data_IF_998494073920
#
_entry.id   IF_998494073920
#
_cell.length_a   1.000
_cell.length_b   1.000
_cell.length_c   1.000
_cell.angle_alpha   90.00
_cell.angle_beta   90.00
_cell.angle_gamma   90.00
#
_symmetry.space_group_name_H-M   'P 1'
#
loop_
_entity.id
_entity.type
_entity.pdbx_description
1 polymer ?
#
# COMPACT_ATOMS: atom_id res chain seq x y z
N UNK A 1 -27.65 30.32 -19.67
CA UNK A 1 -26.24 29.63 -21.18
C UNK A 1 -27.08 28.64 -22.02
N UNK A 2 -27.42 29.30 -23.22
CA UNK A 2 -28.25 28.81 -24.52
C UNK A 2 -27.19 27.77 -25.29
N UNK A 3 -27.78 26.97 -25.63
CA UNK A 3 -27.01 26.18 -26.82
C UNK A 3 -25.98 26.56 -27.42
N UNK A 4 -26.52 27.93 -28.05
CA UNK A 4 -25.32 28.20 -29.19
C UNK A 4 -24.22 29.16 -28.19
N UNK A 5 -24.43 29.74 -27.20
CA UNK A 5 -23.49 30.26 -26.49
C UNK A 5 -22.69 29.05 -25.98
N UNK A 6 -22.84 27.98 -25.43
CA UNK A 6 -21.79 26.89 -25.19
C UNK A 6 -21.28 26.29 -26.31
N UNK A 7 -21.94 25.99 -27.73
CA UNK A 7 -20.88 25.69 -28.94
C UNK A 7 -20.19 26.83 -28.90
N UNK A 8 -20.58 28.53 -29.04
CA UNK A 8 -19.72 29.38 -29.31
C UNK A 8 -18.21 29.11 -28.39
N UNK A 9 -18.05 28.91 -27.22
CA UNK A 9 -17.66 28.84 -26.06
C UNK A 9 -16.77 27.18 -26.32
N UNK A 10 -16.97 26.86 -26.90
CA UNK A 10 -16.33 25.05 -27.22
C UNK A 10 -15.66 25.60 -28.81
N UNK A 11 -16.17 26.06 -29.20
CA UNK A 11 -15.34 26.53 -30.86
C UNK A 11 -14.25 27.40 -29.98
N UNK A 12 -14.81 28.39 -29.65
CA UNK A 12 -13.69 29.43 -28.85
C UNK A 12 -12.18 28.66 -28.58
N UNK A 13 -12.52 27.23 -27.92
CA UNK A 13 -11.40 26.65 -27.29
C UNK A 13 -10.56 25.98 -27.76
N UNK A 14 -11.30 24.76 -28.59
CA UNK A 14 -11.05 23.92 -29.56
C UNK A 14 -10.95 24.18 -30.76
N UNK A 15 -11.24 25.26 -31.30
CA UNK A 15 -10.44 26.24 -32.58
C UNK A 15 -10.27 25.08 -33.81
N UNK A 16 -9.91 24.67 -34.05
CA UNK A 16 -9.22 23.73 -35.48
C UNK A 16 -9.89 22.41 -35.25
N UNK A 17 -10.00 22.38 -34.41
CA UNK A 17 -10.21 21.21 -33.88
C UNK A 17 -11.85 20.97 -33.19
N UNK A 18 -12.95 21.57 -33.50
CA UNK A 18 -14.26 21.78 -33.73
C UNK A 18 -14.37 21.72 -34.90
N UNK A 19 -15.32 20.56 -35.23
CA UNK A 19 -15.66 19.79 -36.53
C UNK A 19 -16.96 19.13 -36.64
N UNK A 20 -18.35 20.96 -36.38
CA UNK A 20 -19.66 20.46 -36.04
C UNK A 20 -19.63 19.01 -36.60
N UNK A 21 -19.31 18.81 -37.79
CA UNK A 21 -19.83 17.25 -38.18
C UNK A 21 -19.36 16.02 -37.28
N UNK A 22 -18.75 16.01 -36.72
CA UNK A 22 -18.41 15.32 -35.48
C UNK A 22 -19.29 15.08 -34.19
N UNK A 23 -19.70 15.96 -33.57
CA UNK A 23 -20.37 16.48 -32.36
C UNK A 23 -22.24 16.73 -32.89
N UNK A 24 -22.61 16.99 -33.98
CA UNK A 24 -24.13 16.93 -34.41
C UNK A 24 -24.49 15.35 -34.18
N UNK A 25 -24.00 14.07 -34.72
CA UNK A 25 -23.87 13.17 -34.19
C UNK A 25 -24.29 12.38 -32.71
N UNK A 26 -23.02 12.87 -32.07
CA UNK A 26 -23.32 12.80 -30.55
C UNK A 26 -24.37 13.80 -29.75
N UNK A 27 -24.04 15.18 -29.84
CA UNK A 27 -25.74 15.90 -29.81
C UNK A 27 -26.67 15.42 -30.38
N UNK A 28 -27.25 14.82 -31.55
CA UNK A 28 -28.57 14.20 -31.77
C UNK A 28 -28.70 13.00 -31.12
N UNK A 29 -27.92 12.36 -30.58
CA UNK A 29 -27.69 11.03 -30.02
C UNK A 29 -28.44 11.37 -28.48
N UNK A 30 -27.58 12.30 -28.09
CA UNK A 30 -28.07 13.16 -26.48
C UNK A 30 -29.52 13.46 -26.48
N UNK A 31 -30.33 14.36 -27.63
CA UNK A 31 -31.51 14.79 -27.28
C UNK A 31 -32.40 13.79 -27.91
N UNK A 32 -31.94 12.77 -28.67
CA UNK A 32 -32.98 12.04 -28.93
C UNK A 32 -32.78 10.87 -27.62
N UNK A 33 -31.59 10.59 -27.10
CA UNK A 33 -32.11 9.77 -25.32
C UNK A 33 -32.99 11.06 -24.36
N UNK A 34 -32.76 12.25 -24.82
CA UNK A 34 -33.06 12.94 -23.34
C UNK A 34 -34.97 12.59 -23.27
N UNK A 35 -35.44 12.18 -24.27
CA UNK A 35 -37.05 12.07 -24.26
C UNK A 35 -37.41 10.61 -23.92
N UNK A 36 -36.54 9.53 -23.92
CA UNK A 36 -35.94 7.91 -24.25
C UNK A 36 -35.69 7.55 -22.45
N UNK A 37 -35.68 8.05 -21.67
CA UNK A 37 -35.73 7.81 -20.44
C UNK A 37 -36.42 6.78 -19.97
N UNK A 38 -37.22 6.73 -20.54
CA UNK A 38 -39.14 5.71 -19.84
C UNK A 38 -38.54 4.46 -20.60
N UNK A 39 -38.18 4.60 -22.01
CA UNK A 39 -37.49 3.23 -22.39
C UNK A 39 -36.14 2.67 -22.09
N UNK A 40 -35.39 3.70 -21.74
CA UNK A 40 -33.94 3.33 -21.18
C UNK A 40 -34.07 2.86 -19.73
N UNK A 41 -35.28 3.29 -18.81
CA UNK A 41 -35.37 2.72 -17.64
C UNK A 41 -36.04 1.51 -17.84
N UNK A 42 -37.02 1.27 -18.44
CA UNK A 42 -37.56 -0.25 -19.31
C UNK A 42 -36.68 -1.13 -20.15
N UNK A 43 -35.46 -0.54 -20.78
CA UNK A 43 -34.16 -1.52 -20.54
C UNK A 43 -33.59 -2.11 -19.96
N UNK A 44 -33.28 -0.57 -18.55
CA UNK A 44 -32.44 -1.13 -17.28
C UNK A 44 -32.97 -2.32 -16.75
N UNK A 45 -34.17 -2.14 -16.50
CA UNK A 45 -35.12 -3.31 -15.36
C UNK A 45 -35.47 -4.34 -16.54
N UNK A 46 -35.27 -4.64 -17.63
CA UNK A 46 -35.23 -5.79 -18.63
C UNK A 46 -33.87 -6.55 -18.55
N UNK A 47 -32.57 -5.84 -18.42
CA UNK A 47 -31.75 -6.37 -18.49
C UNK A 47 -31.38 -6.47 -17.38
N UNK A 48 -31.81 -6.22 -16.29
CA UNK A 48 -31.59 -6.64 -14.67
C UNK A 48 -32.11 -7.76 -14.49
N UNK A 49 -33.14 -8.13 -15.22
CA UNK A 49 -34.12 -9.28 -14.73
C UNK A 49 -33.47 -10.18 -16.00
N UNK A 50 -33.01 -10.25 -16.62
CA UNK A 50 -32.24 -10.82 -17.65
C UNK A 50 -30.80 -10.78 -16.65
N UNK A 51 -30.55 -10.32 -16.34
CA UNK A 51 -28.80 -10.79 -15.44
C UNK A 51 -29.43 -11.08 -14.43
N UNK A 52 -30.49 -11.10 -13.67
CA UNK A 52 -31.05 -11.53 -12.24
C UNK A 52 -31.06 -13.32 -12.69
N UNK A 53 -31.49 -14.03 -13.88
CA UNK A 53 -32.18 -15.20 -14.25
C UNK A 53 -30.54 -16.05 -14.68
N UNK A 54 -29.64 -15.06 -15.04
CA UNK A 54 -28.48 -15.69 -15.45
C UNK A 54 -26.99 -15.95 -14.33
N UNK A 55 -27.52 -16.85 -13.19
CA UNK A 55 -26.50 -17.19 -12.47
C UNK A 55 -24.94 -17.69 -13.58
N UNK A 56 -24.07 -17.07 -13.49
CA UNK A 56 -22.73 -17.60 -14.00
C UNK A 56 -22.16 -17.25 -15.44
N UNK A 57 -22.81 -15.62 -15.08
CA UNK A 57 -21.98 -14.78 -16.05
C UNK A 57 -20.48 -14.71 -15.40
N UNK A 58 -19.62 -15.64 -16.51
CA UNK A 58 -18.16 -15.93 -16.62
C UNK A 58 -17.40 -14.35 -17.02
N UNK A 59 -17.25 -13.83 -16.07
CA UNK A 59 -16.72 -11.86 -16.77
C UNK A 59 -15.13 -12.89 -17.26
N UNK A 60 -14.86 -13.18 -18.26
CA UNK A 60 -13.65 -13.96 -18.85
C UNK A 60 -12.89 -12.04 -19.05
N UNK A 61 -12.51 -11.28 -18.10
CA UNK A 61 -11.15 -10.65 -18.24
C UNK A 61 -10.11 -11.09 -19.31
N UNK A 62 -10.43 -10.65 -20.45
CA UNK A 62 -8.91 -10.86 -21.00
C UNK A 62 -7.77 -10.49 -20.48
N UNK A 63 -7.16 -11.32 -19.74
CA UNK A 63 -5.89 -11.10 -19.55
C UNK A 63 -5.07 -10.63 -20.39
N UNK A 64 -4.66 -9.16 -20.67
CA UNK A 64 -3.60 -9.19 -21.82
C UNK A 64 -2.46 -10.06 -21.84
N UNK A 65 -2.30 -11.06 -21.91
CA UNK A 65 -1.49 -11.76 -22.17
C UNK A 65 -0.91 -11.57 -23.63
N UNK A 66 -0.43 -10.68 -23.77
CA UNK A 66 0.75 -10.04 -24.91
C UNK A 66 1.31 -8.96 -24.82
N UNK A 67 2.60 -9.75 -24.29
CA UNK A 67 3.60 -8.31 -24.69
C UNK A 67 4.18 -7.53 -23.16
N UNK A 68 5.03 -8.86 -22.09
CA UNK A 68 5.23 -7.82 -20.99
C UNK A 68 6.31 -6.87 -21.35
N UNK A 69 5.85 -5.97 -22.42
CA UNK A 69 7.08 -4.71 -22.72
C UNK A 69 6.10 -4.09 -21.66
N UNK A 70 7.29 -3.37 -20.38
CA UNK A 70 7.20 -2.12 -19.25
C UNK A 70 6.76 -1.08 -20.62
N UNK A 71 6.03 -0.36 -20.17
CA UNK A 71 5.75 0.65 -21.07
C UNK A 71 6.95 1.78 -21.23
N UNK A 72 6.65 2.71 -22.24
CA UNK A 72 8.66 3.44 -22.36
C UNK A 72 8.30 4.85 -21.04
N UNK A 73 7.04 4.55 -21.09
CA UNK A 73 7.38 6.08 -19.72
C UNK A 73 7.76 5.34 -18.55
N UNK A 74 7.74 3.50 -18.06
CA UNK A 74 8.31 3.41 -17.15
C UNK A 74 9.39 3.11 -17.09
N UNK A 75 10.26 2.51 -18.48
CA UNK A 75 11.47 2.39 -18.96
C UNK A 75 12.34 4.05 -18.34
N UNK A 76 11.74 4.70 -19.05
CA UNK A 76 12.27 5.97 -18.37
C UNK A 76 12.44 7.03 -17.67
N UNK A 77 11.19 6.64 -16.71
CA UNK A 77 10.85 6.95 -15.43
C UNK A 77 12.13 6.57 -13.80
N UNK A 78 12.43 4.94 -14.53
CA UNK A 78 13.31 4.19 -14.03
C UNK A 78 14.46 4.56 -14.28
N UNK A 79 15.31 4.88 -15.33
CA UNK A 79 16.57 5.25 -15.54
C UNK A 79 16.92 6.49 -15.09
N UNK A 80 15.41 7.56 -15.15
CA UNK A 80 16.23 9.03 -14.40
C UNK A 80 15.92 8.52 -12.57
N UNK A 81 15.14 7.55 -12.05
CA UNK A 81 15.51 6.95 -10.83
C UNK A 81 16.81 6.78 -10.70
N UNK A 82 17.57 5.67 -11.58
CA UNK A 82 18.67 5.10 -10.97
C UNK A 82 19.52 6.21 -11.19
N UNK A 83 19.62 7.27 -12.24
CA UNK A 83 20.68 8.05 -12.50
C UNK A 83 20.65 9.51 -10.83
N UNK A 84 19.52 9.51 -10.74
CA UNK A 84 19.52 10.23 -9.47
C UNK A 84 19.84 9.81 -8.42
N UNK A 85 19.59 8.27 -7.90
CA UNK A 85 20.44 7.87 -6.81
C UNK A 85 21.70 7.56 -7.32
N UNK A 86 22.10 7.42 -8.35
CA UNK A 86 23.86 7.65 -8.75
C UNK A 86 24.30 8.74 -8.14
N UNK A 87 23.66 9.65 -8.69
CA UNK A 87 24.22 11.28 -8.74
C UNK A 87 23.81 11.62 -6.76
N UNK A 88 23.27 10.87 -5.78
CA UNK A 88 23.18 10.96 -4.40
C UNK A 88 24.51 10.00 -4.34
N UNK A 89 25.09 9.29 -4.85
CA UNK A 89 25.77 8.44 -4.69
C UNK A 89 26.99 9.08 -4.74
N UNK A 90 27.43 9.79 -5.84
CA UNK A 90 28.46 10.06 -6.16
C UNK A 90 28.74 11.51 -4.78
N UNK A 91 27.65 12.01 -4.57
CA UNK A 91 27.87 13.12 -3.85
C UNK A 91 28.27 12.53 -2.31
N UNK A 92 28.32 11.33 -1.74
CA UNK A 92 28.17 10.77 -0.70
C UNK A 92 26.80 10.92 0.32
N UNK A 93 26.11 10.96 -0.49
CA UNK A 93 24.44 10.96 0.27
C UNK A 93 23.53 9.33 0.58
N UNK A 94 24.23 8.43 0.04
CA UNK A 94 23.66 6.96 0.10
C UNK A 94 25.05 6.34 0.71
N UNK A 95 25.23 5.85 1.47
CA UNK A 95 26.05 4.72 1.82
C UNK A 95 25.83 3.27 1.73
N UNK A 96 26.90 2.25 1.35
CA UNK A 96 26.62 1.29 1.16
C UNK A 96 26.64 0.68 -0.17
N UNK A 97 25.81 -0.40 -0.40
CA UNK A 97 25.54 -1.19 -2.24
C UNK A 97 24.34 -0.34 -2.42
N UNK A 98 23.98 -0.13 -3.65
CA UNK A 98 22.86 0.83 -4.14
C UNK A 98 21.94 -0.35 -4.54
N UNK A 99 20.67 -0.16 -3.82
CA UNK A 99 19.25 -1.20 -4.30
C UNK A 99 19.07 -0.46 -5.79
N UNK A 100 18.10 -1.49 -6.27
CA UNK A 100 17.43 -1.57 -7.83
C UNK A 100 16.37 -0.81 -7.15
N UNK A 101 15.79 -0.65 -8.00
CA UNK A 101 14.45 0.11 -8.41
C UNK A 101 13.41 -1.17 -7.64
N UNK A 102 13.21 -1.94 -7.66
CA UNK A 102 12.47 -2.84 -7.04
C UNK A 102 12.52 -3.11 -5.47
N UNK A 103 13.57 -3.07 -5.31
CA UNK A 103 14.24 -3.07 -3.66
C UNK A 103 13.98 -1.66 -3.00
N UNK A 104 13.80 -0.65 -3.73
CA UNK A 104 13.64 0.94 -3.44
C UNK A 104 12.18 0.94 -3.83
N UNK A 105 11.53 0.31 -4.33
CA UNK A 105 9.50 0.51 -4.19
C UNK A 105 8.96 -0.63 -3.16
N UNK A 106 9.64 -1.26 -2.76
CA UNK A 106 9.13 -2.77 -2.14
C UNK A 106 10.44 -3.39 -1.03
N UNK A 107 10.73 -2.58 -0.22
CA UNK A 107 12.05 -2.77 0.89
C UNK A 107 11.97 -3.82 1.76
N UNK A 108 12.68 -4.85 1.80
CA UNK A 108 12.15 -6.10 2.61
C UNK A 108 12.00 -5.96 4.09
N UNK A 109 12.62 -4.50 4.28
CA UNK A 109 12.91 -4.26 5.79
C UNK A 109 11.31 -4.05 6.07
N UNK A 110 10.72 -3.08 5.28
CA UNK A 110 9.05 -2.35 4.91
C UNK A 110 7.73 -4.23 5.36
N UNK A 111 8.74 -5.34 4.91
CA UNK A 111 7.45 -6.22 4.47
C UNK A 111 6.58 -6.86 6.02
N UNK A 112 7.83 -7.24 6.65
CA UNK A 112 7.74 -6.91 8.34
C UNK A 112 7.96 -6.58 8.74
N UNK A 113 6.18 -6.17 8.91
CA UNK A 113 5.66 -5.22 10.57
C UNK A 113 5.95 -5.92 11.80
N UNK A 114 7.41 -6.32 11.80
CA UNK A 114 7.40 -6.73 13.26
C UNK A 114 6.30 -6.49 14.65
N UNK A 115 5.91 -7.54 14.98
CA UNK A 115 4.79 -7.45 16.21
C UNK A 115 4.71 -6.60 16.83
N UNK A 116 3.93 -5.08 16.10
CA UNK A 116 3.68 -4.54 16.61
C UNK A 116 1.94 -4.24 16.46
N UNK A 117 1.28 -5.10 15.84
CA UNK A 117 0.24 -6.10 16.08
C UNK A 117 -0.30 -6.78 17.17
N UNK A 118 0.69 -7.24 17.88
CA UNK A 118 0.43 -8.12 19.26
C UNK A 118 1.13 -7.01 20.74
N UNK A 119 2.26 -6.08 20.63
CA UNK A 119 2.87 -5.76 21.68
C UNK A 119 2.07 -4.73 22.26
N UNK A 120 1.02 -3.66 21.67
CA UNK A 120 -0.29 -3.00 22.22
C UNK A 120 -1.34 -3.68 22.03
N UNK A 121 -2.55 -3.16 22.43
CA UNK A 121 -3.99 -3.39 22.30
C UNK A 121 -3.99 -2.45 21.44
N UNK A 122 -3.50 -1.81 20.61
CA UNK A 122 -3.70 0.43 20.37
C UNK A 122 -4.89 1.19 21.43
N UNK A 123 -4.73 0.60 22.41
CA UNK A 123 -5.20 0.88 24.14
C UNK A 123 -4.29 1.83 24.30
N UNK A 124 -4.63 3.38 24.37
CA UNK A 124 -3.61 4.29 25.31
C UNK A 124 -2.84 3.62 26.45
N UNK A 125 -3.91 2.51 27.14
CA UNK A 125 -2.76 1.37 28.50
C UNK A 125 -1.68 1.03 28.14
N UNK A 126 -1.60 0.05 26.51
CA UNK A 126 -1.25 -0.65 26.40
C UNK A 126 0.36 0.29 25.70
N UNK A 127 -0.38 1.55 25.26
CA UNK A 127 0.84 2.08 25.35
C UNK A 127 1.95 2.89 26.09
N UNK A 128 1.45 3.13 27.42
CA UNK A 128 1.37 3.84 28.60
C UNK A 128 2.55 2.58 28.74
N UNK A 129 2.00 1.34 29.56
CA UNK A 129 2.08 0.27 30.05
C UNK A 129 3.82 -0.19 29.42
N UNK A 130 3.98 -0.28 27.99
CA UNK A 130 5.17 -0.50 27.37
C UNK A 130 5.99 0.86 27.69
N UNK A 131 5.76 2.15 27.64
CA UNK A 131 6.64 3.10 27.60
C UNK A 131 7.50 3.20 29.39
N UNK A 132 6.39 2.81 30.12
CA UNK A 132 6.97 2.47 31.43
C UNK A 132 8.13 1.44 31.34
N UNK A 133 7.30 0.20 30.59
CA UNK A 133 8.91 -0.76 30.64
C UNK A 133 10.07 -0.91 30.30
N UNK A 134 9.87 -0.06 29.13
CA UNK A 134 11.05 0.60 28.16
C UNK A 134 11.90 1.70 29.74
N UNK A 135 11.39 2.51 30.06
CA UNK A 135 11.78 3.41 31.57
C UNK A 135 12.78 2.77 32.31
N UNK A 136 11.61 1.62 32.93
CA UNK A 136 12.08 0.76 33.92
C UNK A 136 13.30 0.19 33.47
N UNK A 137 13.57 -0.27 32.35
CA UNK A 137 15.06 -1.21 31.95
C UNK A 137 15.90 -0.15 31.59
N UNK A 138 15.65 1.22 30.60
CA UNK A 138 16.54 1.47 31.02
C UNK A 138 17.27 2.13 32.04
N UNK A 139 16.09 2.65 33.47
CA UNK A 139 17.05 3.08 34.47
C UNK A 139 17.60 1.72 35.38
N UNK A 140 17.85 0.45 34.37
CA UNK A 140 18.53 -0.46 35.37
C UNK A 140 17.35 -1.23 36.55
N UNK A 141 15.91 -0.83 36.80
CA UNK A 141 15.00 -1.57 37.30
C UNK A 141 14.93 -3.05 36.59
N UNK A 142 15.28 -3.77 37.72
CA UNK A 142 15.23 -5.69 36.91
C UNK A 142 13.95 -5.66 37.44
N UNK A 143 12.37 -5.87 36.48
CA UNK A 143 11.02 -6.27 36.75
C UNK A 143 11.68 -7.67 36.54
N UNK A 144 11.17 -8.12 38.01
CA UNK A 144 10.67 -9.12 38.51
C UNK A 144 9.79 -10.09 37.34
N UNK A 145 9.50 -10.59 36.48
CA UNK A 145 9.24 -11.86 35.46
C UNK A 145 8.38 -12.58 36.52
N UNK A 146 7.20 -12.37 37.57
CA UNK A 146 7.03 -13.38 37.87
C UNK A 146 5.99 -15.05 37.47
N UNK A 147 7.56 -15.76 37.00
CA UNK A 147 7.14 -16.99 36.62
C UNK A 147 5.94 -17.23 36.85
N UNK A 148 4.46 -17.69 36.31
CA UNK A 148 3.72 -18.15 36.85
C UNK A 148 3.92 -19.34 37.73
N UNK A 149 4.21 -19.99 38.73
CA UNK A 149 4.76 -21.17 39.47
C UNK A 149 3.81 -21.87 39.35
N UNK A 150 3.77 -22.92 38.71
CA UNK A 150 3.12 -23.90 38.83
C UNK A 150 3.63 -24.95 39.46
N UNK A 151 3.81 -25.11 41.03
CA UNK A 151 4.44 -26.29 41.74
C UNK A 151 4.48 -27.61 41.33
N UNK A 152 5.59 -27.93 40.89
CA UNK A 152 6.23 -29.34 41.34
C UNK A 152 7.51 -29.47 42.29
N UNK A 153 7.53 -29.75 43.28
CA UNK A 153 8.58 -30.11 43.91
C UNK A 153 9.80 -30.64 43.27
N UNK A 154 10.98 -30.56 43.03
CA UNK A 154 12.50 -31.06 43.33
C UNK A 154 13.77 -30.50 43.40
N UNK A 155 14.04 -30.54 44.56
CA UNK A 155 15.39 -30.09 45.07
C UNK A 155 16.59 -30.01 44.41
N UNK A 156 16.63 -29.08 44.00
CA UNK A 156 17.85 -28.69 43.22
C UNK A 156 18.32 -27.34 43.81
N UNK A 157 19.52 -27.21 44.96
CA UNK A 157 20.24 -25.72 45.13
C UNK A 157 21.13 -25.63 44.29
N UNK A 158 20.41 -24.53 43.08
CA UNK A 158 21.23 -23.72 42.02
C UNK A 158 22.47 -23.20 43.03
N UNK A 159 23.54 -23.06 42.97
CA UNK A 159 24.31 -21.94 43.02
C UNK A 159 24.47 -20.90 42.93
N UNK A 160 23.73 -20.07 43.36
CA UNK A 160 24.01 -18.80 42.82
C UNK A 160 25.43 -18.17 41.95
N UNK A 161 25.38 -17.96 40.78
CA UNK A 161 26.47 -17.90 40.12
C UNK A 161 26.43 -16.01 39.85
N UNK A 162 27.43 -15.74 40.20
CA UNK A 162 27.54 -14.29 40.67
C UNK A 162 28.13 -13.84 39.44
N UNK A 163 27.72 -12.95 38.51
CA UNK A 163 28.22 -12.06 37.23
C UNK A 163 30.14 -12.52 36.98
N UNK A 164 30.36 -11.94 38.60
CA UNK A 164 31.81 -12.10 38.54
C UNK A 164 32.49 -13.26 38.57
N UNK A 165 32.04 -14.18 38.36
CA UNK A 165 32.22 -15.90 38.43
C UNK A 165 32.19 -16.01 37.26
N UNK A 166 31.16 -16.11 36.33
CA UNK A 166 31.15 -15.93 34.80
C UNK A 166 32.68 -15.48 34.22
N UNK A 167 33.05 -14.22 34.75
CA UNK A 167 33.97 -13.44 33.91
C UNK A 167 35.64 -14.31 34.16
N UNK A 168 35.29 -14.51 35.55
CA UNK A 168 36.48 -15.47 35.51
C UNK A 168 36.89 -16.97 35.09
N UNK A 169 35.51 -17.07 34.31
CA UNK A 169 35.68 -18.88 33.62
C UNK A 169 36.05 -18.63 32.12
N UNK A 170 36.62 -17.31 32.10
CA UNK A 170 36.17 -16.62 30.10
C UNK A 170 37.86 -16.38 30.58
N UNK A 171 38.49 -15.46 31.46
CA UNK A 171 40.03 -15.13 31.56
C UNK A 171 40.93 -16.14 32.02
N UNK A 172 40.65 -17.35 31.81
CA UNK A 172 42.26 -18.52 31.83
C UNK A 172 41.98 -19.06 30.69
N UNK A 173 42.92 -18.33 29.39
CA UNK A 173 43.69 -18.88 28.25
C UNK A 173 44.65 -18.30 27.97
#
# INVERSE_FOLDING_TARGET
MTLPDAEAALQAHLRSWFEDSNWRLALKAIMDAEGVIEDTLKAVDQLSEAASSRSGLKVCIPTKSTLLQKPDQVVLLEAKIMESVHTLKSHNHIFGTLLTVDELLDPVEERDSGDLESLADGSIKGIADKVQWEMAIANGEIIKIEDEDNDVDDNLTDPSFSRTDLIKMYLVR
#
